data_IF_500127288251
#
_entry.id   IF_500127288251
#
_cell.length_a   1.000
_cell.length_b   1.000
_cell.length_c   1.000
_cell.angle_alpha   90.00
_cell.angle_beta   90.00
_cell.angle_gamma   90.00
#
_symmetry.space_group_name_H-M   'P 1'
#
loop_
_entity.id
_entity.type
_entity.pdbx_description
1 polymer ?
2 non-polymer ?
3 non-polymer ?
4 water ?
#
# COMPACT_ATOMS: atom_id res chain seq x y z
N UNK A 1 -8.11 -22.16 -5.21
CA UNK A 1 -8.09 -21.69 -6.62
C UNK A 1 -7.09 -20.55 -6.77
N UNK A 2 -7.23 -19.72 -7.83
CA UNK A 2 -6.30 -18.61 -8.01
C UNK A 2 -6.61 -17.59 -6.91
N UNK A 3 -5.62 -16.79 -6.54
CA UNK A 3 -5.80 -15.62 -5.63
C UNK A 3 -6.66 -14.62 -6.38
N UNK A 4 -7.54 -13.93 -5.65
CA UNK A 4 -8.38 -12.89 -6.23
C UNK A 4 -7.75 -11.51 -6.01
N UNK A 5 -7.83 -10.70 -7.03
CA UNK A 5 -7.23 -9.35 -7.04
C UNK A 5 -8.12 -8.32 -7.71
N UNK A 6 -7.99 -7.09 -7.29
CA UNK A 6 -8.77 -5.95 -7.86
C UNK A 6 -7.79 -4.85 -8.22
N UNK A 7 -7.97 -4.21 -9.36
CA UNK A 7 -7.23 -2.99 -9.70
C UNK A 7 -7.81 -1.80 -8.94
N UNK A 8 -6.96 -0.94 -8.44
CA UNK A 8 -7.41 0.24 -7.72
C UNK A 8 -6.36 1.33 -7.62
N UNK A 9 -6.77 2.52 -7.27
CA UNK A 9 -5.89 3.60 -6.81
C UNK A 9 -6.17 3.86 -5.33
N UNK A 10 -5.20 4.53 -4.71
CA UNK A 10 -5.33 4.99 -3.31
C UNK A 10 -5.08 6.47 -3.27
N UNK A 11 -5.79 7.18 -2.40
CA UNK A 11 -5.46 8.58 -2.05
C UNK A 11 -5.50 8.74 -0.54
N UNK A 12 -4.59 9.54 -0.01
CA UNK A 12 -4.54 9.80 1.45
C UNK A 12 -5.78 10.66 1.81
N UNK A 13 -5.98 10.84 3.10
CA UNK A 13 -7.20 11.51 3.57
C UNK A 13 -7.13 13.01 3.30
N UNK A 14 -5.97 13.51 2.94
CA UNK A 14 -5.88 14.92 2.48
C UNK A 14 -6.07 14.96 1.00
N UNK A 15 -6.38 13.84 0.33
CA UNK A 15 -6.70 13.66 -1.09
C UNK A 15 -5.45 13.82 -1.94
N UNK A 16 -4.29 13.47 -1.45
CA UNK A 16 -3.08 13.32 -2.28
C UNK A 16 -3.05 11.98 -2.98
N UNK A 17 -2.70 11.97 -4.24
CA UNK A 17 -2.51 10.80 -5.10
C UNK A 17 -1.07 10.27 -4.93
N UNK A 18 -0.89 9.00 -5.29
CA UNK A 18 0.43 8.33 -5.21
C UNK A 18 1.01 8.14 -6.61
N UNK A 19 2.26 8.53 -6.74
CA UNK A 19 3.04 8.41 -8.01
C UNK A 19 4.39 7.74 -7.73
N UNK A 20 5.06 7.25 -8.78
CA UNK A 20 6.44 6.71 -8.68
C UNK A 20 7.44 7.83 -8.37
N UNK A 21 8.48 7.50 -7.61
CA UNK A 21 9.60 8.40 -7.23
C UNK A 21 10.86 7.58 -7.50
N UNK A 22 11.17 7.38 -8.76
CA UNK A 22 12.23 6.43 -9.13
C UNK A 22 11.69 5.01 -9.05
N UNK A 23 12.55 4.00 -9.24
CA UNK A 23 12.04 2.65 -9.47
C UNK A 23 11.45 1.95 -8.24
N UNK A 24 11.91 2.32 -7.06
CA UNK A 24 11.56 1.58 -5.82
C UNK A 24 11.00 2.49 -4.69
N UNK A 25 10.43 3.59 -5.09
CA UNK A 25 9.77 4.47 -4.07
C UNK A 25 8.53 5.07 -4.67
N UNK A 26 7.57 5.37 -3.79
CA UNK A 26 6.34 6.12 -4.14
C UNK A 26 6.40 7.44 -3.40
N UNK A 27 5.76 8.46 -3.96
CA UNK A 27 5.57 9.76 -3.27
C UNK A 27 4.12 10.21 -3.46
N UNK A 28 3.69 11.22 -2.69
CA UNK A 28 2.28 11.67 -2.65
C UNK A 28 2.19 13.12 -3.12
N UNK A 29 1.34 13.38 -4.10
CA UNK A 29 1.14 14.71 -4.73
C UNK A 29 -0.35 15.02 -4.80
N UNK A 30 -0.72 16.29 -4.70
CA UNK A 30 -2.07 16.77 -5.07
C UNK A 30 -2.15 16.83 -6.60
N UNK A 31 -2.98 15.98 -7.21
CA UNK A 31 -3.09 15.81 -8.68
C UNK A 31 -4.56 15.89 -9.09
N UNK A 32 -4.81 16.46 -10.28
CA UNK A 32 -6.15 16.59 -10.90
C UNK A 32 -5.95 16.72 -12.41
N UNK A 33 -6.98 16.44 -13.20
CA UNK A 33 -6.95 16.61 -14.66
C UNK A 33 -6.05 15.59 -15.33
N UNK A 34 -5.15 16.06 -16.22
CA UNK A 34 -4.29 15.21 -17.08
C UNK A 34 -3.17 14.57 -16.25
N UNK A 35 -2.68 15.25 -15.21
CA UNK A 35 -1.52 14.79 -14.41
C UNK A 35 -1.91 13.61 -13.51
N UNK A 36 -3.19 13.23 -13.46
CA UNK A 36 -3.66 12.03 -12.71
C UNK A 36 -3.47 10.76 -13.56
N UNK A 37 -2.95 10.90 -14.78
CA UNK A 37 -2.42 9.76 -15.58
C UNK A 37 -1.18 9.19 -14.89
N UNK A 38 -0.52 9.99 -14.05
CA UNK A 38 0.74 9.61 -13.37
C UNK A 38 0.42 8.70 -12.17
N UNK A 39 -0.84 8.60 -11.75
CA UNK A 39 -1.21 7.87 -10.51
C UNK A 39 -0.87 6.38 -10.64
N UNK A 40 -0.26 5.83 -9.60
CA UNK A 40 0.02 4.37 -9.48
C UNK A 40 -1.33 3.65 -9.51
N UNK A 41 -1.44 2.63 -10.34
CA UNK A 41 -2.56 1.66 -10.31
C UNK A 41 -2.06 0.41 -9.61
N UNK A 42 -2.69 0.05 -8.50
CA UNK A 42 -2.35 -1.14 -7.70
C UNK A 42 -3.18 -2.32 -8.18
N UNK A 43 -2.63 -3.52 -8.04
CA UNK A 43 -3.39 -4.78 -7.96
C UNK A 43 -3.43 -5.18 -6.50
N UNK A 44 -4.60 -5.09 -5.86
CA UNK A 44 -4.75 -5.48 -4.45
C UNK A 44 -5.18 -6.92 -4.44
N UNK A 45 -4.37 -7.81 -3.88
CA UNK A 45 -4.67 -9.26 -3.79
C UNK A 45 -5.21 -9.57 -2.38
N UNK A 46 -6.19 -10.47 -2.29
CA UNK A 46 -6.80 -10.85 -1.02
C UNK A 46 -6.15 -12.16 -0.59
N UNK A 47 -5.29 -12.06 0.39
CA UNK A 47 -4.32 -13.12 0.70
C UNK A 47 -4.67 -13.85 1.98
N UNK A 48 -3.93 -14.91 2.22
CA UNK A 48 -4.01 -15.67 3.50
C UNK A 48 -3.57 -14.81 4.68
N UNK A 49 -4.30 -14.89 5.79
CA UNK A 49 -3.88 -14.27 7.05
C UNK A 49 -5.05 -14.15 8.02
N UNK A 50 -4.77 -13.81 9.26
CA UNK A 50 -5.79 -13.51 10.31
C UNK A 50 -6.76 -12.43 9.79
N UNK A 51 -8.07 -12.66 9.89
CA UNK A 51 -9.12 -11.82 9.25
C UNK A 51 -10.27 -11.58 10.24
N UNK A 52 -10.87 -10.40 10.21
CA UNK A 52 -12.14 -10.09 10.93
C UNK A 52 -13.02 -9.18 10.05
N UNK A 53 -14.18 -8.76 10.55
CA UNK A 53 -15.16 -8.05 9.69
C UNK A 53 -14.46 -6.87 9.03
N UNK A 54 -13.70 -6.12 9.80
CA UNK A 54 -13.22 -4.79 9.34
C UNK A 54 -11.71 -4.82 9.04
N UNK A 55 -11.08 -6.01 9.08
CA UNK A 55 -9.61 -6.24 8.99
C UNK A 55 -9.31 -7.38 8.00
N UNK A 56 -8.80 -7.03 6.82
CA UNK A 56 -8.74 -7.97 5.67
C UNK A 56 -7.29 -7.99 5.21
N UNK A 57 -6.63 -9.14 5.16
CA UNK A 57 -5.20 -9.15 4.77
C UNK A 57 -5.11 -9.04 3.25
N UNK A 58 -4.25 -8.11 2.80
CA UNK A 58 -4.05 -7.86 1.35
C UNK A 58 -2.55 -7.77 1.05
N UNK A 59 -2.21 -7.97 -0.22
CA UNK A 59 -0.94 -7.53 -0.77
C UNK A 59 -1.24 -6.40 -1.74
N UNK A 60 -0.27 -5.52 -1.87
CA UNK A 60 -0.34 -4.35 -2.79
C UNK A 60 0.76 -4.46 -3.83
N UNK A 61 0.46 -5.01 -4.99
CA UNK A 61 1.33 -5.03 -6.14
C UNK A 61 1.08 -3.86 -7.06
N UNK A 62 2.04 -3.43 -7.84
CA UNK A 62 1.82 -2.45 -8.90
C UNK A 62 1.23 -3.19 -10.08
N UNK A 63 0.18 -2.64 -10.69
CA UNK A 63 -0.54 -3.33 -11.78
C UNK A 63 0.46 -3.76 -12.86
N UNK A 64 0.41 -5.05 -13.21
CA UNK A 64 1.22 -5.71 -14.29
C UNK A 64 2.69 -5.37 -14.17
N UNK A 65 3.15 -5.26 -12.92
CA UNK A 65 4.60 -5.14 -12.62
C UNK A 65 4.90 -6.16 -11.56
N UNK A 66 6.10 -6.71 -11.57
CA UNK A 66 6.52 -7.69 -10.54
C UNK A 66 7.14 -6.91 -9.38
N UNK A 67 6.35 -6.02 -8.80
CA UNK A 67 6.77 -5.13 -7.71
C UNK A 67 5.66 -5.11 -6.67
N UNK A 68 6.04 -5.27 -5.42
CA UNK A 68 5.10 -5.29 -4.28
C UNK A 68 5.58 -4.36 -3.20
N UNK A 69 4.67 -3.69 -2.54
CA UNK A 69 5.04 -3.04 -1.27
C UNK A 69 5.38 -4.12 -0.24
N UNK A 70 6.39 -3.81 0.56
CA UNK A 70 7.12 -4.79 1.41
C UNK A 70 7.61 -4.11 2.70
N UNK A 71 7.42 -4.75 3.85
CA UNK A 71 7.84 -4.18 5.14
C UNK A 71 9.02 -5.01 5.64
N UNK A 72 10.15 -4.35 5.77
CA UNK A 72 11.41 -5.00 6.24
C UNK A 72 12.09 -4.07 7.23
N UNK A 73 12.98 -4.68 8.03
CA UNK A 73 13.90 -3.87 8.82
C UNK A 73 15.00 -3.32 7.91
N UNK A 74 15.22 -2.03 7.96
CA UNK A 74 16.36 -1.45 7.21
C UNK A 74 17.13 -0.61 8.21
N UNK A 75 18.46 -0.77 8.27
CA UNK A 75 19.26 -0.05 9.28
C UNK A 75 18.46 -0.13 10.59
N UNK A 76 17.97 -1.33 10.93
CA UNK A 76 17.30 -1.65 12.23
C UNK A 76 15.94 -0.98 12.43
N UNK A 77 15.25 -0.54 11.38
CA UNK A 77 13.90 0.06 11.57
C UNK A 77 12.88 -0.59 10.61
N UNK A 78 11.59 -0.73 11.02
CA UNK A 78 10.52 -1.15 10.09
C UNK A 78 10.43 -0.07 9.01
N UNK A 79 10.60 -0.49 7.76
CA UNK A 79 10.52 0.43 6.61
C UNK A 79 9.61 -0.18 5.55
N UNK A 80 9.12 0.71 4.71
CA UNK A 80 8.34 0.36 3.49
C UNK A 80 9.31 0.33 2.33
N UNK A 81 9.32 -0.75 1.56
CA UNK A 81 10.10 -0.82 0.32
C UNK A 81 9.24 -1.33 -0.82
N UNK A 82 9.66 -1.10 -2.05
CA UNK A 82 9.07 -1.75 -3.23
C UNK A 82 10.01 -2.87 -3.52
N UNK A 83 9.58 -4.08 -3.58
CA UNK A 83 10.42 -5.27 -3.76
C UNK A 83 10.03 -6.00 -5.03
N UNK A 84 11.03 -6.40 -5.83
CA UNK A 84 10.87 -7.22 -7.05
C UNK A 84 10.64 -8.69 -6.68
N UNK A 85 9.86 -9.41 -7.47
CA UNK A 85 9.63 -10.84 -7.28
C UNK A 85 9.72 -11.55 -8.64
N UNK A 86 9.72 -12.86 -8.60
CA UNK A 86 9.69 -13.68 -9.83
C UNK A 86 8.30 -13.60 -10.43
N UNK A 87 8.09 -13.02 -11.62
CA UNK A 87 6.75 -12.78 -12.15
C UNK A 87 6.02 -14.08 -12.46
N UNK A 88 6.73 -15.21 -12.51
CA UNK A 88 6.03 -16.51 -12.72
C UNK A 88 5.25 -16.94 -11.47
N UNK A 89 5.57 -16.43 -10.29
CA UNK A 89 5.14 -17.03 -9.02
C UNK A 89 4.14 -16.11 -8.29
N UNK A 90 3.89 -14.92 -8.81
CA UNK A 90 3.11 -13.86 -8.09
C UNK A 90 2.02 -13.37 -9.01
N UNK A 91 0.87 -12.91 -8.47
CA UNK A 91 0.58 -12.99 -7.05
C UNK A 91 0.23 -14.43 -6.68
N UNK A 92 0.22 -14.66 -5.39
CA UNK A 92 -0.21 -15.97 -4.87
C UNK A 92 -1.03 -15.76 -3.63
N UNK A 93 -1.76 -16.81 -3.23
CA UNK A 93 -2.66 -16.68 -2.06
C UNK A 93 -1.82 -16.60 -0.79
N UNK A 94 -0.78 -17.40 -0.66
CA UNK A 94 0.06 -17.41 0.56
C UNK A 94 1.25 -16.48 0.35
N UNK A 95 0.99 -15.19 0.37
CA UNK A 95 2.09 -14.20 0.22
C UNK A 95 2.92 -14.23 1.49
N UNK A 96 4.24 -14.05 1.37
CA UNK A 96 5.15 -13.93 2.50
C UNK A 96 4.75 -12.74 3.40
N UNK A 97 5.04 -12.82 4.70
CA UNK A 97 4.42 -11.89 5.66
C UNK A 97 4.86 -10.45 5.40
N UNK A 98 6.07 -10.20 4.90
CA UNK A 98 6.55 -8.83 4.65
C UNK A 98 5.66 -8.13 3.60
N UNK A 99 4.92 -8.88 2.80
CA UNK A 99 4.07 -8.30 1.71
C UNK A 99 2.65 -8.06 2.20
N UNK A 100 2.29 -8.49 3.41
CA UNK A 100 0.89 -8.49 3.86
C UNK A 100 0.61 -7.25 4.71
N UNK A 101 -0.51 -6.62 4.37
CA UNK A 101 -1.05 -5.49 5.11
C UNK A 101 -2.44 -5.90 5.55
N UNK A 102 -2.78 -5.52 6.76
CA UNK A 102 -4.18 -5.58 7.24
C UNK A 102 -4.89 -4.30 6.80
N UNK A 103 -5.82 -4.45 5.88
CA UNK A 103 -6.65 -3.32 5.41
C UNK A 103 -7.81 -3.20 6.40
N UNK A 104 -7.84 -2.10 7.13
CA UNK A 104 -8.76 -1.86 8.27
C UNK A 104 -9.69 -0.73 7.85
N UNK A 105 -11.00 -0.93 7.98
CA UNK A 105 -12.00 0.09 7.62
C UNK A 105 -12.45 0.75 8.92
N UNK A 106 -12.12 2.03 9.12
CA UNK A 106 -12.65 2.79 10.30
C UNK A 106 -13.21 4.11 9.76
N UNK A 107 -14.50 4.34 10.05
CA UNK A 107 -15.21 5.62 9.77
C UNK A 107 -14.97 5.99 8.30
N UNK A 108 -15.30 5.06 7.42
CA UNK A 108 -15.40 5.30 5.97
C UNK A 108 -14.03 5.59 5.37
N UNK A 109 -12.95 5.32 6.11
CA UNK A 109 -11.56 5.43 5.62
C UNK A 109 -10.84 4.09 5.79
N UNK A 110 -9.70 3.92 5.13
CA UNK A 110 -8.91 2.68 5.20
C UNK A 110 -7.56 2.98 5.80
N UNK A 111 -7.09 2.08 6.63
CA UNK A 111 -5.71 2.14 7.08
C UNK A 111 -5.08 0.83 6.61
N UNK A 112 -3.77 0.83 6.38
CA UNK A 112 -3.05 -0.39 5.96
C UNK A 112 -1.93 -0.61 6.98
N UNK A 113 -2.21 -1.53 7.90
CA UNK A 113 -1.23 -1.88 8.93
C UNK A 113 -0.29 -2.98 8.41
N UNK A 114 1.00 -2.89 8.65
CA UNK A 114 1.89 -4.04 8.38
C UNK A 114 1.49 -5.28 9.19
N UNK A 115 1.28 -6.40 8.55
CA UNK A 115 1.02 -7.68 9.27
C UNK A 115 2.32 -8.02 10.01
N UNK A 116 3.48 -7.77 9.43
CA UNK A 116 4.80 -8.14 10.04
C UNK A 116 5.07 -7.27 11.26
N UNK A 117 4.73 -5.98 11.23
CA UNK A 117 5.11 -5.00 12.26
C UNK A 117 3.82 -4.39 12.79
N UNK A 118 3.23 -4.95 13.86
CA UNK A 118 1.97 -4.46 14.41
C UNK A 118 2.10 -2.97 14.75
N UNK A 119 1.05 -2.21 14.39
CA UNK A 119 0.87 -0.78 14.68
C UNK A 119 1.83 0.11 13.90
N UNK A 120 2.38 -0.42 12.81
CA UNK A 120 3.08 0.33 11.75
C UNK A 120 2.19 0.37 10.51
N UNK A 121 2.05 1.56 9.96
CA UNK A 121 1.03 1.85 8.91
C UNK A 121 1.67 2.48 7.71
N UNK A 122 1.14 2.16 6.53
CA UNK A 122 1.41 2.98 5.32
C UNK A 122 1.01 4.43 5.63
N UNK A 123 1.92 5.33 5.39
CA UNK A 123 1.83 6.75 5.83
C UNK A 123 2.25 7.70 4.71
N UNK A 124 1.68 8.92 4.73
CA UNK A 124 2.22 10.01 3.93
C UNK A 124 2.52 11.21 4.83
N UNK A 125 3.29 12.13 4.30
CA UNK A 125 3.56 13.43 4.95
C UNK A 125 2.49 14.44 4.56
N UNK A 126 2.34 15.49 5.37
CA UNK A 126 1.46 16.61 4.96
C UNK A 126 2.03 17.39 3.77
N UNK A 127 3.35 17.57 3.71
CA UNK A 127 4.03 18.23 2.60
C UNK A 127 3.87 17.43 1.31
N UNK A 128 3.84 18.12 0.17
CA UNK A 128 3.82 17.44 -1.15
C UNK A 128 5.21 16.89 -1.46
N UNK A 129 5.29 15.92 -2.38
CA UNK A 129 6.55 15.46 -3.01
C UNK A 129 7.42 14.74 -1.98
N UNK A 130 6.80 14.12 -0.98
CA UNK A 130 7.53 13.34 0.05
C UNK A 130 7.20 11.86 -0.14
N UNK A 131 8.12 10.96 0.24
CA UNK A 131 7.93 9.53 0.11
C UNK A 131 6.72 9.06 0.91
N UNK A 132 6.14 8.01 0.37
CA UNK A 132 5.26 7.10 1.14
C UNK A 132 6.16 6.25 2.03
N UNK A 133 5.79 6.05 3.27
CA UNK A 133 6.69 5.38 4.22
C UNK A 133 5.88 4.57 5.19
N UNK A 134 6.58 3.79 6.01
CA UNK A 134 5.95 3.06 7.12
C UNK A 134 6.13 3.88 8.39
N UNK A 135 5.03 4.20 9.05
CA UNK A 135 5.02 5.07 10.24
C UNK A 135 4.49 4.30 11.43
N UNK A 136 5.17 4.42 12.57
CA UNK A 136 4.87 3.69 13.83
C UNK A 136 3.85 4.45 14.67
N UNK A 137 3.20 5.45 14.07
CA UNK A 137 2.08 6.21 14.68
C UNK A 137 0.87 6.19 13.73
N UNK A 138 -0.31 5.77 14.21
CA UNK A 138 -1.61 6.02 13.52
C UNK A 138 -2.35 7.13 14.27
N UNK A 139 -1.62 8.18 14.68
CA UNK A 139 -2.16 9.35 15.39
C UNK A 139 -1.12 10.44 15.61
N UNK A 140 -1.13 11.48 14.76
CA UNK A 140 -0.17 12.60 14.80
C UNK A 140 -0.23 13.45 13.54
N UNK A 141 0.90 14.02 13.12
CA UNK A 141 0.98 14.96 11.97
C UNK A 141 0.94 14.16 10.66
N UNK A 142 1.50 12.95 10.65
CA UNK A 142 1.53 12.09 9.44
C UNK A 142 0.15 11.48 9.18
N UNK A 143 -0.12 11.17 7.91
CA UNK A 143 -1.44 10.71 7.49
C UNK A 143 -1.39 9.19 7.33
N UNK A 144 -2.33 8.50 7.96
CA UNK A 144 -2.39 7.02 7.94
C UNK A 144 -3.72 6.54 7.39
N UNK A 145 -4.60 7.42 6.91
CA UNK A 145 -5.95 7.08 6.41
C UNK A 145 -5.99 7.34 4.90
N UNK A 146 -6.69 6.49 4.20
CA UNK A 146 -6.77 6.50 2.74
C UNK A 146 -8.17 6.21 2.30
N UNK A 147 -8.50 6.55 1.04
CA UNK A 147 -9.63 6.03 0.31
C UNK A 147 -9.13 5.26 -0.90
N UNK A 148 -9.92 4.28 -1.32
CA UNK A 148 -9.63 3.43 -2.50
C UNK A 148 -10.61 3.86 -3.59
N UNK A 149 -10.12 3.86 -4.83
CA UNK A 149 -10.97 4.02 -6.04
C UNK A 149 -10.82 2.74 -6.82
N UNK A 150 -11.89 2.14 -7.26
CA UNK A 150 -11.85 0.89 -8.04
C UNK A 150 -11.62 1.32 -9.50
N UNK A 151 -10.78 0.56 -10.20
CA UNK A 151 -10.32 0.85 -11.59
C UNK A 151 -10.81 -0.33 -12.46
N UNK A 152 -11.17 -0.07 -13.72
CA UNK A 152 -11.52 -1.16 -14.68
C UNK A 152 -10.36 -2.15 -14.79
X LIG B 1 -2.11 -19.50 -5.77
X LIG B 1 -1.20 -20.11 -6.71
X LIG B 1 -3.20 -20.41 -5.46
X LIG B 1 -1.39 -19.18 -4.58
X LIG B 1 -2.65 -18.29 -6.35
X LIG C 1 11.39 -15.56 0.72
X LIG C 1 10.64 -14.91 -0.35
X LIG C 1 11.23 -16.99 0.62
X LIG C 1 12.78 -15.19 0.60
X LIG C 1 10.91 -15.14 2.03
X LIG D 1 1.75 3.35 -13.05
X LIG D 1 2.75 2.70 -12.32
X LIG D 1 2.63 1.35 -11.96
X LIG D 1 1.50 0.61 -12.33
X LIG D 1 0.51 1.24 -13.07
X LIG D 1 4.00 4.71 -14.69
X LIG D 1 2.54 5.06 -14.71
X LIG D 1 3.24 8.15 -16.95
X LIG D 1 1.96 8.70 -16.81
X LIG D 1 3.58 7.00 -15.94
X LIG D 1 4.56 4.84 -16.12
X LIG D 1 2.33 6.48 -15.15
X LIG D 1 1.85 4.83 -13.38
X LIG D 1 0.62 2.61 -13.43
X LIG D 1 4.04 5.97 -16.79
#
# INVERSE_FOLDING_TARGET
>A
APVRSLNCTLRDSQQKSLVMSGPYELKALHLQGQDMEQQVVFSMSFVQGEESNDKIPVALGLKEKNLYLSCVLKDDKPTLQLESVDPKNYPKKKMEKRFVFNKIEINNKLEFESAQFPNWYISTSQAENMPVFLGGTKGGQDITDFTMQFVSS
>B hetero
1 SO4 S O1 O2 O3 O4
>C hetero
1 SO4 S O1 O2 O3 O4
>D hetero
1 S7V C4 C5 C6 C7 C8 C10 N C O C1 C11 C2 C3 C9 O1
#
